data_IF_104702746945
#
_entry.id   IF_104702746945
#
_cell.length_a   1.000
_cell.length_b   1.000
_cell.length_c   1.000
_cell.angle_alpha   90.00
_cell.angle_beta   90.00
_cell.angle_gamma   90.00
#
_symmetry.space_group_name_H-M   'P 1'
#
loop_
_entity.id
_entity.type
_entity.pdbx_description
1 polymer ?
#
# COMPACT_ATOMS: atom_id res chain seq x y z
N UNK A 1 17.92 7.73 7.54
CA UNK A 1 16.75 7.68 7.68
C UNK A 1 16.15 8.58 7.38
N UNK A 2 14.94 8.99 6.27
CA UNK A 2 14.31 10.28 5.92
C UNK A 2 14.13 11.12 6.55
N UNK A 3 13.77 12.34 7.28
CA UNK A 3 13.27 13.15 8.65
C UNK A 3 12.16 13.53 7.96
N UNK A 4 10.62 13.07 8.50
CA UNK A 4 9.33 13.94 8.12
C UNK A 4 9.61 15.55 8.51
N UNK A 5 9.24 16.00 7.32
CA UNK A 5 9.21 17.55 7.54
C UNK A 5 7.99 18.08 7.71
N UNK A 6 7.58 19.26 7.72
CA UNK A 6 6.64 20.28 8.48
C UNK A 6 5.69 19.72 6.96
N UNK A 7 6.45 19.80 5.33
CA UNK A 7 5.74 19.81 4.50
C UNK A 7 5.16 18.56 4.52
N UNK A 8 5.95 17.77 4.85
CA UNK A 8 4.92 16.20 4.84
C UNK A 8 4.29 16.16 5.72
N UNK A 9 3.87 16.49 7.27
CA UNK A 9 2.92 16.48 7.98
C UNK A 9 1.72 17.09 7.68
N UNK A 10 1.55 18.43 6.69
CA UNK A 10 1.19 18.90 6.58
C UNK A 10 -0.19 18.37 5.04
N UNK A 11 1.03 18.03 4.38
CA UNK A 11 0.74 17.59 2.88
C UNK A 11 -0.56 16.10 2.81
N UNK A 12 0.29 15.05 4.18
CA UNK A 12 -0.13 14.08 4.35
C UNK A 12 -1.39 13.85 4.90
N UNK A 13 -1.64 15.31 5.87
CA UNK A 13 -2.77 15.37 6.46
C UNK A 13 -4.15 16.20 5.60
N UNK A 14 -3.51 16.94 4.92
CA UNK A 14 -4.04 17.33 3.80
C UNK A 14 -5.15 16.22 2.36
N UNK A 15 -3.97 15.62 2.30
CA UNK A 15 -4.34 14.46 0.96
C UNK A 15 -4.66 13.38 1.47
N UNK A 16 -4.04 13.18 2.62
CA UNK A 16 -3.73 11.90 3.03
C UNK A 16 -3.12 10.45 2.11
N UNK A 17 -2.17 10.95 1.58
CA UNK A 17 -0.79 10.57 1.14
C UNK A 17 0.17 11.38 0.86
N UNK A 18 1.50 10.59 0.71
CA UNK A 18 2.78 11.43 -0.01
C UNK A 18 3.70 10.61 -1.20
N UNK A 19 3.99 11.40 -1.83
CA UNK A 19 4.99 10.89 -2.40
C UNK A 19 6.52 11.12 -2.35
N UNK A 20 7.36 9.59 -2.00
CA UNK A 20 8.85 9.69 -2.00
C UNK A 20 9.37 9.47 -3.11
N UNK A 21 10.15 10.34 -3.61
CA UNK A 21 10.06 10.19 -4.73
C UNK A 21 11.94 9.62 -4.80
N UNK A 22 12.18 8.88 -5.47
CA UNK A 22 14.13 7.98 -5.60
C UNK A 22 13.87 7.16 -3.91
N UNK A 23 12.51 6.75 -3.62
CA UNK A 23 12.57 5.98 -2.42
C UNK A 23 13.62 4.94 -2.25
N UNK A 24 13.61 4.12 -3.54
CA UNK A 24 14.95 2.90 -3.64
C UNK A 24 15.81 3.32 -4.60
N UNK A 25 17.20 2.72 -4.66
CA UNK A 25 18.49 2.27 -4.96
C UNK A 25 17.96 1.78 -6.46
N UNK A 26 18.48 2.58 -7.47
CA UNK A 26 18.55 1.26 -8.68
C UNK A 26 18.91 -0.42 -8.25
N UNK A 27 20.11 -0.19 -7.81
CA UNK A 27 20.04 -1.76 -7.17
C UNK A 27 19.22 -2.27 -6.13
N UNK A 28 18.52 -1.77 -5.47
CA UNK A 28 17.02 -2.28 -4.70
C UNK A 28 16.16 -2.74 -5.62
N UNK A 29 16.06 -1.90 -6.35
CA UNK A 29 14.96 -2.10 -8.21
C UNK A 29 15.61 -3.46 -8.56
N UNK A 30 16.72 -3.28 -8.92
CA UNK A 30 17.00 -4.65 -9.63
C UNK A 30 17.17 -6.20 -9.14
N UNK A 31 17.63 -6.12 -7.31
CA UNK A 31 17.34 -6.91 -6.71
C UNK A 31 16.18 -7.15 -6.01
N UNK A 32 15.14 -6.58 -6.41
CA UNK A 32 13.33 -6.84 -5.81
C UNK A 32 13.04 -7.21 -7.27
N UNK A 33 13.23 -7.03 -8.50
CA UNK A 33 12.91 -7.26 -9.76
C UNK A 33 12.88 -8.84 -10.10
N UNK A 34 14.86 -9.24 -9.55
CA UNK A 34 14.92 -10.72 -9.88
C UNK A 34 14.31 -11.27 -9.20
N UNK A 35 14.08 -10.98 -8.13
CA UNK A 35 12.96 -12.21 -7.31
C UNK A 35 11.69 -12.05 -8.25
N UNK A 36 11.00 -11.26 -8.23
CA UNK A 36 9.89 -11.24 -9.15
C UNK A 36 9.29 -11.46 -10.10
N UNK A 37 10.82 -11.61 -10.96
CA UNK A 37 11.26 -12.87 -12.75
C UNK A 37 10.98 -14.17 -11.92
N UNK A 38 11.20 -14.75 -11.25
CA UNK A 38 11.32 -16.20 -10.84
C UNK A 38 9.82 -16.06 -10.32
N UNK A 39 9.06 -15.78 -9.71
CA UNK A 39 7.81 -15.86 -8.77
C UNK A 39 6.10 -15.34 -9.51
N UNK A 40 6.83 -14.29 -10.72
CA UNK A 40 5.46 -13.86 -11.26
C UNK A 40 4.48 -14.57 -11.66
N UNK A 41 5.56 -16.21 -12.39
CA UNK A 41 4.13 -17.32 -12.76
C UNK A 41 3.90 -18.18 -11.56
N UNK A 42 3.79 -17.81 -10.57
CA UNK A 42 3.28 -18.47 -9.64
C UNK A 42 1.72 -18.72 -9.99
N UNK A 43 1.11 -20.02 -9.41
CA UNK A 43 -0.21 -19.83 -9.78
C UNK A 43 -1.24 -19.54 -8.05
N UNK A 44 -2.43 -19.25 -8.36
CA UNK A 44 -2.97 -19.17 -7.17
C UNK A 44 -3.07 -20.67 -6.43
N UNK A 45 -3.27 -20.66 -5.12
CA UNK A 45 -3.04 -21.39 -4.28
C UNK A 45 -1.51 -22.02 -4.47
N UNK A 46 -0.63 -21.97 -5.33
CA UNK A 46 0.91 -22.51 -4.99
C UNK A 46 1.51 -21.65 -4.13
N UNK A 47 2.92 -22.27 -3.84
CA UNK A 47 3.94 -21.82 -2.64
C UNK A 47 5.11 -22.05 -3.19
N UNK A 48 6.11 -21.10 -3.01
CA UNK A 48 7.24 -20.82 -3.07
C UNK A 48 8.26 -20.18 -2.42
N UNK A 49 8.59 -21.52 -1.46
CA UNK A 49 8.75 -21.50 -0.24
C UNK A 49 7.66 -20.82 0.59
N UNK A 50 7.98 -19.86 1.14
CA UNK A 50 7.24 -18.98 2.51
C UNK A 50 6.31 -17.79 1.58
N UNK A 51 6.50 -17.96 0.04
CA UNK A 51 5.11 -16.67 -0.54
C UNK A 51 4.57 -17.88 -1.29
N UNK A 52 3.24 -17.04 -0.85
CA UNK A 52 1.97 -17.65 -1.24
C UNK A 52 1.26 -16.80 -2.44
N UNK A 53 0.99 -17.59 -3.90
CA UNK A 53 0.34 -17.28 -4.71
C UNK A 53 -1.04 -17.43 -4.56
N UNK A 54 -1.70 -15.99 -4.57
CA UNK A 54 -3.12 -15.85 -4.53
C UNK A 54 -3.69 -14.86 -5.58
N UNK A 55 -4.71 -14.91 -5.77
CA UNK A 55 -5.74 -14.59 -6.67
C UNK A 55 -7.39 -14.67 -5.90
N UNK A 56 -8.30 -13.70 -6.41
CA UNK A 56 -10.00 -14.66 -6.39
C UNK A 56 -10.47 -14.83 -7.57
N UNK A 57 -9.48 -15.15 -8.24
CA UNK A 57 -9.89 -15.72 -9.85
C UNK A 57 -10.95 -14.60 -10.66
N UNK A 58 -10.65 -13.18 -10.53
CA UNK A 58 -10.94 -12.42 -10.97
C UNK A 58 -10.01 -11.50 -11.99
N UNK A 59 -9.94 -10.35 -11.82
CA UNK A 59 -9.24 -9.64 -12.81
C UNK A 59 -8.07 -7.92 -12.13
N UNK A 60 -8.01 -8.71 -10.63
CA UNK A 60 -7.25 -8.71 -10.00
C UNK A 60 -5.74 -8.36 -10.24
N UNK A 61 -5.19 -9.03 -10.76
CA UNK A 61 -3.93 -9.85 -10.94
C UNK A 61 -3.50 -11.13 -10.09
N UNK A 62 -2.32 -10.84 -9.79
CA UNK A 62 -1.70 -12.48 -9.18
C UNK A 62 -0.88 -11.42 -7.81
N UNK A 63 -1.49 -11.96 -6.34
CA UNK A 63 -1.09 -11.63 -5.22
C UNK A 63 0.52 -12.23 -4.82
N UNK A 64 1.40 -12.18 -4.70
CA UNK A 64 2.26 -12.79 -4.01
C UNK A 64 2.44 -12.33 -2.35
N UNK A 65 1.80 -12.98 -2.04
CA UNK A 65 1.49 -12.78 -0.18
C UNK A 65 2.78 -13.16 0.37
N UNK A 66 2.87 -12.67 1.92
CA UNK A 66 3.99 -12.73 2.28
C UNK A 66 5.52 -12.43 1.37
N UNK A 67 5.47 -11.45 0.85
CA UNK A 67 6.72 -11.19 0.19
C UNK A 67 7.85 -10.67 0.91
N UNK A 68 7.97 -10.29 2.13
CA UNK A 68 8.93 -10.11 2.78
C UNK A 68 9.59 -11.28 3.43
N UNK A 69 9.11 -12.53 2.97
CA UNK A 69 9.47 -13.72 3.12
C UNK A 69 10.55 -14.39 1.76
N UNK A 70 10.12 -13.38 0.78
CA UNK A 70 10.86 -13.88 -0.59
C UNK A 70 12.42 -13.58 -0.82
N UNK A 71 13.17 -13.07 0.49
CA UNK A 71 14.53 -13.37 0.60
C UNK A 71 14.84 -11.35 1.10
N UNK A 72 16.40 -11.68 1.69
CA UNK A 72 16.99 -10.40 1.77
C UNK A 72 16.48 -9.05 1.29
N UNK A 73 16.42 -8.84 -0.19
CA UNK A 73 16.24 -7.45 -0.84
C UNK A 73 14.48 -7.50 -0.21
N UNK A 74 13.61 -8.26 0.26
CA UNK A 74 12.58 -7.76 0.32
C UNK A 74 11.90 -7.54 1.70
N UNK A 75 13.12 -8.39 2.38
CA UNK A 75 12.75 -8.26 3.95
C UNK A 75 13.90 -6.78 4.59
N UNK A 76 14.44 -6.07 3.83
CA UNK A 76 14.89 -4.69 3.81
C UNK A 76 14.20 -3.52 3.62
N UNK A 77 12.78 -3.89 3.28
CA UNK A 77 11.68 -3.01 3.19
C UNK A 77 10.82 -3.08 3.84
N UNK A 78 11.26 -3.50 4.83
CA UNK A 78 10.52 -4.01 6.43
C UNK A 78 10.61 -2.30 7.59
N UNK A 79 12.47 -1.66 7.68
CA UNK A 79 12.38 -0.78 8.14
C UNK A 79 13.06 -0.01 7.34
N UNK A 80 12.52 0.05 6.24
CA UNK A 80 13.64 1.15 5.12
C UNK A 80 13.58 2.46 5.41
N UNK A 81 15.10 3.20 5.21
CA UNK A 81 15.21 4.30 6.03
C UNK A 81 14.40 5.48 4.99
N UNK A 82 13.77 5.12 3.81
CA UNK A 82 13.04 6.29 3.22
C UNK A 82 11.58 6.55 3.79
N UNK A 83 11.11 5.21 4.39
CA UNK A 83 9.87 5.69 5.08
C UNK A 83 9.60 5.11 6.37
N UNK A 84 10.41 4.43 7.23
CA UNK A 84 10.30 3.86 8.59
C UNK A 84 10.00 5.17 9.64
N UNK A 85 10.59 6.35 9.93
CA UNK A 85 10.27 7.91 10.00
C UNK A 85 9.09 8.07 9.90
N UNK A 86 8.35 8.19 8.67
CA UNK A 86 7.01 8.44 8.32
C UNK A 86 6.03 7.07 8.72
N UNK A 87 6.56 6.28 8.98
CA UNK A 87 5.22 4.82 9.38
C UNK A 87 5.06 5.51 11.14
N UNK A 88 6.39 5.75 11.42
CA UNK A 88 6.33 5.80 13.18
C UNK A 88 5.78 6.76 14.13
N UNK A 89 6.14 8.00 12.68
CA UNK A 89 5.23 9.26 13.00
C UNK A 89 3.97 9.04 12.76
N UNK A 90 3.45 8.79 11.56
CA UNK A 90 1.88 9.03 11.30
C UNK A 90 0.94 8.00 12.10
N UNK A 91 1.23 6.44 12.36
CA UNK A 91 0.76 5.28 13.11
C UNK A 91 0.40 6.23 14.46
N UNK A 92 1.44 7.04 14.73
CA UNK A 92 1.47 7.58 16.15
C UNK A 92 2.09 6.60 17.31
N UNK A 93 1.95 6.96 18.56
CA UNK A 93 1.73 5.97 19.58
C UNK A 93 3.19 5.99 20.47
N UNK A 94 4.19 6.82 19.52
CA UNK A 94 5.23 7.47 20.46
C UNK A 94 4.52 7.63 21.97
N UNK A 95 5.83 7.51 22.78
CA UNK A 95 5.07 7.20 24.30
C UNK A 95 4.51 6.99 25.19
N UNK A 96 3.43 5.94 24.63
CA UNK A 96 2.57 5.31 25.09
C UNK A 96 3.12 3.98 25.48
N UNK A 97 2.30 3.19 26.37
CA UNK A 97 2.63 1.90 27.21
C UNK A 97 2.70 1.00 25.82
N UNK A 98 1.54 0.98 25.07
CA UNK A 98 1.51 0.04 23.25
C UNK A 98 2.96 -0.07 22.89
N UNK A 99 3.87 1.33 22.34
CA UNK A 99 4.99 1.48 22.24
C UNK A 99 6.04 0.75 22.47
N UNK A 100 6.22 0.18 24.16
CA UNK A 100 6.96 -0.67 24.56
C UNK A 100 6.90 -2.35 23.97
N UNK A 101 5.91 -2.41 23.53
CA UNK A 101 5.39 -3.70 22.82
C UNK A 101 5.68 -4.25 22.00
N UNK A 102 6.23 -3.05 20.37
CA UNK A 102 5.99 -3.33 19.68
C UNK A 102 5.77 -1.97 18.67
N UNK A 103 6.50 -0.89 18.25
CA UNK A 103 6.50 0.35 17.68
C UNK A 103 5.67 0.21 16.04
N UNK A 104 5.32 -0.86 15.36
CA UNK A 104 4.67 -1.25 14.46
C UNK A 104 4.41 -2.48 14.35
N UNK A 105 3.35 -2.76 13.32
CA UNK A 105 3.32 -4.34 12.82
C UNK A 105 2.90 -4.33 11.34
N UNK A 106 3.26 -5.32 10.89
CA UNK A 106 2.89 -5.39 9.75
C UNK A 106 1.20 -6.27 9.60
N UNK A 107 0.09 -5.72 9.29
CA UNK A 107 -1.30 -5.95 8.88
C UNK A 107 -0.73 -7.56 7.33
N UNK A 108 -0.68 -6.76 6.83
CA UNK A 108 -0.53 -7.58 5.96
C UNK A 108 0.82 -6.68 4.47
N UNK A 109 1.16 -7.73 3.38
CA UNK A 109 2.57 -7.54 2.57
C UNK A 109 2.28 -8.18 1.32
N UNK A 110 2.58 -7.81 0.36
CA UNK A 110 2.08 -8.36 -1.15
C UNK A 110 2.69 -7.60 -2.13
N UNK A 111 3.29 -8.23 -3.19
CA UNK A 111 3.57 -8.12 -4.68
C UNK A 111 2.69 -8.28 -5.30
N UNK A 112 2.16 -7.12 -6.17
CA UNK A 112 1.37 -7.45 -6.94
C UNK A 112 1.82 -7.56 -8.85
N UNK A 113 1.19 -8.59 -9.53
CA UNK A 113 1.26 -8.12 -11.28
C UNK A 113 0.23 -8.29 -11.54
N UNK A 114 0.19 -7.68 -12.25
CA UNK A 114 -0.79 -6.94 -13.49
C UNK A 114 -0.45 -7.36 -14.46
N UNK A 115 -1.80 -7.96 -15.84
CA UNK A 115 -1.50 -8.01 -17.19
C UNK A 115 -2.46 -6.62 -17.47
N UNK A 116 -2.84 -6.36 -18.78
CA UNK A 116 -3.65 -5.78 -19.13
C UNK A 116 -4.95 -6.18 -19.31
N UNK A 117 -5.45 -5.05 -18.74
CA UNK A 117 -6.99 -4.59 -18.23
C UNK A 117 -7.75 -5.57 -17.33
N UNK A 118 -6.53 -5.56 -16.05
CA UNK A 118 -6.29 -6.15 -14.44
C UNK A 118 -6.32 -5.02 -13.60
N UNK A 119 -7.17 -4.82 -12.47
CA UNK A 119 -7.04 -3.54 -12.16
C UNK A 119 -7.94 -3.90 -10.53
N UNK A 120 -7.95 -3.44 -9.39
CA UNK A 120 -8.47 -3.29 -8.43
C UNK A 120 -9.21 -2.28 -8.12
N UNK A 121 -10.66 -2.34 -8.01
CA UNK A 121 -11.62 -1.35 -8.26
C UNK A 121 -11.50 -0.52 -6.63
N UNK A 122 -12.53 0.90 -6.89
CA UNK A 122 -12.11 1.64 -5.85
C UNK A 122 -12.34 1.03 -4.60
N UNK A 123 -11.91 1.01 -3.49
CA UNK A 123 -12.21 0.23 -1.83
C UNK A 123 -11.82 1.77 -1.37
N UNK A 124 -12.07 1.59 0.52
CA UNK A 124 -11.65 1.87 1.29
C UNK A 124 -11.87 3.61 1.69
N UNK A 125 -11.41 4.65 2.66
CA UNK A 125 -12.03 5.80 2.58
C UNK A 125 -12.55 5.97 4.35
N UNK A 126 -12.94 7.13 4.65
CA UNK A 126 -13.51 7.31 6.20
C UNK A 126 -14.98 6.56 6.12
N UNK A 127 -15.62 6.88 4.87
CA UNK A 127 -17.26 6.27 5.23
C UNK A 127 -17.65 5.22 5.49
N UNK A 128 -16.34 4.11 4.89
CA UNK A 128 -16.41 2.39 4.83
C UNK A 128 -16.71 2.58 6.74
N UNK A 129 -16.20 3.38 7.26
CA UNK A 129 -16.66 3.15 8.89
C UNK A 129 -15.50 1.80 9.30
N UNK A 130 -14.52 1.74 8.64
CA UNK A 130 -13.76 0.11 9.03
C UNK A 130 -12.63 0.54 9.98
N UNK A 131 -12.09 0.02 11.18
CA UNK A 131 -11.43 0.65 12.52
C UNK A 131 -9.83 0.74 11.61
N UNK A 132 -9.11 0.08 10.37
CA UNK A 132 -8.22 0.72 9.71
C UNK A 132 -8.38 1.91 9.00
N UNK A 133 -9.35 1.90 8.55
CA UNK A 133 -9.53 3.33 8.17
C UNK A 133 -9.35 4.58 8.67
N UNK A 134 -9.41 4.63 10.42
CA UNK A 134 -9.64 5.39 11.32
C UNK A 134 -8.58 6.68 11.10
N UNK A 135 -8.70 7.53 10.90
CA UNK A 135 -7.77 8.70 10.72
C UNK A 135 -7.79 9.54 12.10
N UNK A 136 -6.86 10.31 12.96
CA UNK A 136 -7.23 11.57 13.83
C UNK A 136 -5.85 12.25 14.10
N UNK A 137 -5.69 13.74 14.00
CA UNK A 137 -5.11 13.68 14.35
C UNK A 137 -4.96 14.99 15.97
N UNK A 138 -4.90 14.81 16.90
CA UNK A 138 -4.84 15.32 18.01
C UNK A 138 -3.74 15.61 19.18
N UNK A 139 -4.00 16.83 19.45
CA UNK A 139 -2.81 17.36 20.69
C UNK A 139 -1.45 17.32 19.72
N UNK A 140 -1.41 17.58 18.28
CA UNK A 140 -0.24 17.76 17.98
C UNK A 140 0.30 16.77 16.86
N UNK A 141 -0.48 15.15 17.63
CA UNK A 141 0.06 13.75 17.34
C UNK A 141 -0.74 13.17 15.58
N UNK A 142 -0.09 12.46 15.42
CA UNK A 142 -0.76 11.63 14.05
C UNK A 142 -1.63 10.24 15.58
N UNK A 143 -3.03 9.61 14.45
CA UNK A 143 -3.53 8.93 14.96
C UNK A 143 -3.47 7.97 14.09
N UNK A 144 -3.08 7.10 13.02
CA UNK A 144 -3.39 6.39 12.10
C UNK A 144 -3.67 4.74 12.58
N UNK A 145 -4.88 4.53 12.47
CA UNK A 145 -4.81 3.12 12.74
C UNK A 145 -3.75 1.88 11.35
N UNK A 146 -3.87 2.60 10.20
CA UNK A 146 -2.98 2.05 9.28
C UNK A 146 -2.84 2.83 8.16
N UNK A 147 -1.35 2.89 7.87
CA UNK A 147 -0.51 3.45 6.79
C UNK A 147 -0.12 2.73 6.14
N UNK A 148 -0.03 2.59 4.52
CA UNK A 148 0.79 2.01 3.57
C UNK A 148 1.40 2.57 3.08
N UNK A 149 2.19 1.47 2.41
CA UNK A 149 3.77 2.18 1.39
C UNK A 149 3.21 1.05 0.31
N UNK A 150 3.12 2.08 -0.62
CA UNK A 150 3.17 1.70 -2.12
C UNK A 150 3.92 1.82 -2.68
N UNK A 151 4.66 0.53 -3.55
CA UNK A 151 6.50 0.90 -4.54
C UNK A 151 6.01 0.65 -5.88
N UNK A 152 6.62 1.61 -6.35
CA UNK A 152 6.90 1.19 -7.86
C UNK A 152 7.95 1.19 -8.37
N UNK A 153 7.93 -0.43 -8.68
CA UNK A 153 8.86 -1.03 -8.77
C UNK A 153 9.24 -1.62 -10.57
N UNK A 154 8.52 -1.25 -10.59
CA UNK A 154 8.64 -0.65 -12.84
C UNK A 154 8.55 0.92 -12.69
N UNK A 155 8.55 1.16 -14.40
CA UNK A 155 8.54 2.63 -14.27
C UNK A 155 6.71 2.69 -14.80
N UNK A 156 5.98 3.27 -14.46
CA UNK A 156 4.30 3.86 -14.85
C UNK A 156 4.44 4.63 -15.70
N UNK A 157 4.26 4.77 -16.56
CA UNK A 157 4.13 5.71 -17.97
C UNK A 157 1.77 6.23 -17.88
N UNK A 158 1.83 6.73 -18.58
CA UNK A 158 0.17 7.04 -19.36
C UNK A 158 0.12 5.51 -19.92
N UNK A 159 -1.16 4.90 -18.96
CA UNK A 159 -1.85 3.69 -19.56
C UNK A 159 -1.31 2.81 -18.97
N UNK A 160 -0.35 2.73 -18.75
CA UNK A 160 0.06 1.74 -17.34
C UNK A 160 -0.81 1.00 -16.40
N UNK A 161 -2.15 1.63 -15.83
CA UNK A 161 -2.73 1.47 -15.22
C UNK A 161 -2.46 2.11 -13.72
N UNK A 162 -1.67 3.06 -13.43
CA UNK A 162 -1.48 3.52 -12.16
C UNK A 162 -1.87 3.57 -10.91
N UNK A 163 -1.81 3.70 -9.66
CA UNK A 163 -2.37 4.01 -9.12
C UNK A 163 -3.10 5.18 -8.65
N UNK A 164 -4.53 5.12 -8.79
CA UNK A 164 -5.37 6.57 -8.57
C UNK A 164 -5.70 6.18 -6.76
N UNK A 165 -5.32 7.97 -6.28
CA UNK A 165 -5.93 8.39 -5.18
C UNK A 165 -6.79 9.16 -5.37
N UNK A 166 -8.10 9.12 -4.45
CA UNK A 166 -8.93 10.30 -3.93
C UNK A 166 -8.72 10.86 -2.88
N UNK A 167 -7.59 12.30 -3.28
CA UNK A 167 -7.18 12.91 -2.13
C UNK A 167 -8.36 13.40 -0.62
N UNK A 168 -7.88 12.97 0.21
CA UNK A 168 -8.94 14.15 1.71
C UNK A 168 -9.68 12.95 1.95
N UNK A 169 -10.02 11.72 1.14
CA UNK A 169 -11.08 10.79 1.03
C UNK A 169 -11.00 10.18 2.12
N UNK A 170 -9.52 10.05 3.11
CA UNK A 170 -9.64 9.47 4.39
C UNK A 170 -9.86 10.27 5.56
N UNK A 171 -10.24 11.46 5.43
CA UNK A 171 -11.60 12.58 6.17
C UNK A 171 -12.84 12.53 5.71
N UNK A 172 -13.80 12.03 4.85
CA UNK A 172 -14.57 12.57 3.96
C UNK A 172 -15.48 11.99 4.76
N UNK A 173 -16.74 12.73 5.39
CA UNK A 173 -18.17 11.88 5.81
C UNK A 173 -18.79 11.66 5.18
N UNK A 174 -18.78 12.09 3.45
CA UNK A 174 -19.82 11.72 2.88
C UNK A 174 -19.40 10.36 1.49
N UNK A 175 -19.58 9.58 1.49
CA UNK A 175 -19.44 8.54 0.34
C UNK A 175 -19.67 9.31 -1.21
N UNK A 176 -18.14 8.73 -1.76
CA UNK A 176 -18.00 9.17 -2.94
C UNK A 176 -18.87 8.42 -3.98
N UNK A 177 -19.94 9.73 -4.91
CA UNK A 177 -21.02 9.07 -5.30
C UNK A 177 -21.08 8.20 -6.55
N UNK A 178 -19.87 8.04 -6.79
CA UNK A 178 -19.82 6.52 -8.10
C UNK A 178 -19.00 5.48 -7.67
N UNK A 179 -19.03 5.41 -6.00
CA UNK A 179 -18.16 4.20 -5.39
C UNK A 179 -18.70 2.79 -5.74
N UNK A 180 -20.05 2.91 -5.79
CA UNK A 180 -20.83 1.58 -5.77
C UNK A 180 -20.23 1.34 -7.13
N UNK A 181 -20.60 1.96 -8.36
CA UNK A 181 -20.13 1.83 -10.21
C UNK A 181 -18.86 1.39 -9.98
N UNK A 182 -17.79 1.90 -9.17
CA UNK A 182 -16.25 2.03 -9.72
C UNK A 182 -15.76 0.42 -8.61
N UNK A 183 -16.62 0.21 -7.57
CA UNK A 183 -15.91 -0.84 -6.45
C UNK A 183 -15.69 -2.10 -7.10
N UNK A 184 -14.60 -3.05 -6.51
CA UNK A 184 -14.51 -4.77 -6.68
C UNK A 184 -16.18 -5.64 -6.77
N UNK A 185 -16.79 -6.08 -8.03
CA UNK A 185 -17.37 -6.98 -7.86
C UNK A 185 -17.39 -8.23 -7.54
N UNK A 186 -17.68 -8.95 -7.17
CA UNK A 186 -17.73 -10.38 -7.12
C UNK A 186 -17.76 -11.44 -8.58
N UNK A 187 -16.96 -12.05 -8.55
CA UNK A 187 -17.01 -12.65 -10.59
C UNK A 187 -16.01 -11.69 -11.07
N UNK A 188 -15.24 -10.83 -10.41
CA UNK A 188 -14.08 -10.75 -11.34
C UNK A 188 -14.56 -9.54 -12.05
N UNK A 189 -15.40 -9.10 -12.04
CA UNK A 189 -16.65 -7.86 -12.88
C UNK A 189 -15.80 -6.46 -12.31
N UNK A 190 -14.27 -6.17 -12.73
CA UNK A 190 -13.49 -4.90 -12.06
C UNK A 190 -14.31 -3.44 -13.11
N UNK A 191 -14.56 -2.49 -12.74
CA UNK A 191 -15.00 -1.38 -13.78
C UNK A 191 -13.84 -0.56 -13.16
N UNK A 192 -13.01 -0.75 -14.03
CA UNK A 192 -12.25 0.65 -14.18
C UNK A 192 -12.92 1.80 -13.98
N UNK A 193 -11.87 3.25 -13.34
CA UNK A 193 -12.17 4.19 -13.25
C UNK A 193 -11.39 4.79 -14.64
N UNK A 194 -11.20 4.43 -15.03
CA UNK A 194 -10.73 4.85 -16.41
C UNK A 194 -11.14 4.74 -17.70
N UNK A 195 -11.76 5.81 -18.58
CA UNK A 195 -12.63 5.57 -19.51
C UNK A 195 -11.93 5.71 -20.66
#
# INVERSE_FOLDING_TARGET
>A
MKKVSKLDEYLFDLNGYLIIKNALTKKELKDLNKILDKLKNLKNNEWAGYVHGHNYGGKEGLNLQQIYEAGKPFEKLIDHPSWINHMLHFVGGKGTFDHLHGPLFIDENFANIRGPGEAIGIHSGNPEGLQRNHYRYQNGKFHCSQVNILLALTNIGPGDGGTVIIPSSHKSNIRHPEFEKHSMKKGGKVSSAEK
#
